data_IF_529352955811
#
_entry.id   IF_529352955811
#
_cell.length_a   1.000
_cell.length_b   1.000
_cell.length_c   1.000
_cell.angle_alpha   90.00
_cell.angle_beta   90.00
_cell.angle_gamma   90.00
#
_symmetry.space_group_name_H-M   'P 1'
#
loop_
_entity.id
_entity.type
_entity.pdbx_description
1 polymer ?
#
# COMPACT_ATOMS: atom_id res chain seq x y z
N UNK A 1 5.46 6.76 12.97
CA UNK A 1 5.26 5.98 11.33
C UNK A 1 4.30 7.39 10.58
N UNK A 2 5.37 8.42 10.28
CA UNK A 2 4.95 9.40 9.25
C UNK A 2 4.88 8.73 7.88
N UNK A 3 3.90 8.18 7.73
CA UNK A 3 3.79 7.60 6.68
C UNK A 3 2.51 8.15 6.10
N UNK A 4 3.24 8.90 4.11
CA UNK A 4 2.63 9.88 3.16
C UNK A 4 2.04 10.97 4.03
N UNK A 5 2.94 12.09 4.64
CA UNK A 5 2.60 13.43 5.60
C UNK A 5 2.82 14.10 4.51
N UNK A 6 4.15 13.78 3.85
CA UNK A 6 4.09 14.66 2.89
C UNK A 6 2.94 14.85 1.28
N UNK A 7 2.39 14.23 0.99
CA UNK A 7 1.18 13.83 0.13
C UNK A 7 0.01 14.13 1.28
N UNK A 8 -0.69 14.19 2.13
CA UNK A 8 -1.31 14.79 3.14
C UNK A 8 -1.42 16.37 3.13
N UNK A 9 -0.15 16.54 2.84
CA UNK A 9 -0.09 18.42 2.75
C UNK A 9 0.33 18.84 1.04
N UNK A 10 -0.15 17.79 0.46
CA UNK A 10 -0.14 17.70 -1.23
C UNK A 10 -1.18 18.82 -1.71
N UNK A 11 -1.29 19.93 -2.43
CA UNK A 11 -2.15 20.64 -3.05
C UNK A 11 -3.15 20.01 -3.92
N UNK A 12 -3.25 18.59 -4.06
CA UNK A 12 -3.28 17.54 -4.63
C UNK A 12 -4.33 17.28 -3.84
N UNK A 13 -5.66 17.27 -4.19
CA UNK A 13 -7.02 16.71 -3.77
C UNK A 13 -6.48 14.96 -3.85
N UNK A 14 -6.93 14.72 -5.11
CA UNK A 14 -6.53 13.07 -5.07
C UNK A 14 -5.28 12.85 -4.95
N UNK A 15 -4.40 13.04 -4.58
CA UNK A 15 -3.06 12.63 -4.02
C UNK A 15 -3.21 12.05 -2.61
N UNK A 16 -4.12 13.55 -2.03
CA UNK A 16 -4.46 13.78 -0.50
C UNK A 16 -5.37 12.75 -0.31
N UNK A 17 -6.13 12.53 -0.97
CA UNK A 17 -7.70 11.32 -0.75
C UNK A 17 -6.88 10.09 -0.54
N UNK A 18 -6.00 9.85 -2.16
CA UNK A 18 -4.85 8.52 -2.10
C UNK A 18 -4.24 8.25 -1.03
N UNK A 19 -3.58 8.82 0.03
CA UNK A 19 -2.60 8.94 1.10
C UNK A 19 -3.76 8.98 1.94
N UNK A 20 -4.46 9.54 2.34
CA UNK A 20 -5.60 9.06 3.29
C UNK A 20 -5.79 7.81 3.51
N UNK A 21 -6.37 7.22 1.98
CA UNK A 21 -7.11 5.65 1.78
C UNK A 21 -5.50 4.67 2.40
N UNK A 22 -4.99 4.61 2.02
CA UNK A 22 -3.37 4.07 2.07
C UNK A 22 -3.08 4.38 3.41
N UNK A 23 -2.87 5.36 4.26
CA UNK A 23 -2.60 5.42 5.54
C UNK A 23 -3.12 4.51 6.84
N UNK A 24 -5.16 4.41 6.40
CA UNK A 24 -5.99 4.10 6.92
C UNK A 24 -5.69 2.01 6.80
N UNK A 25 -5.50 1.72 5.65
CA UNK A 25 -5.38 0.65 5.23
C UNK A 25 -4.19 -0.01 5.78
N UNK A 26 -2.47 0.77 5.70
CA UNK A 26 -1.71 0.11 6.24
C UNK A 26 -1.49 -0.02 7.82
N UNK A 27 -2.44 0.96 8.09
CA UNK A 27 -2.57 1.31 9.88
C UNK A 27 -3.79 -0.12 10.41
N UNK A 28 -4.43 -0.44 9.49
CA UNK A 28 -5.46 -1.58 9.76
C UNK A 28 -4.27 -2.76 9.62
N UNK A 29 -3.86 -2.76 8.57
CA UNK A 29 -3.06 -3.94 8.76
C UNK A 29 -2.05 -4.19 9.48
N UNK A 30 -1.35 -3.39 10.00
CA UNK A 30 -0.27 -3.35 11.04
C UNK A 30 -1.29 -3.59 12.44
N UNK A 31 -1.95 -3.69 12.75
CA UNK A 31 -3.20 -4.22 13.74
C UNK A 31 -3.39 -5.75 13.59
N UNK A 32 -3.28 -5.79 12.67
CA UNK A 32 -3.19 -7.53 12.37
C UNK A 32 -2.11 -8.29 12.10
N UNK A 33 -1.09 -7.54 12.56
CA UNK A 33 0.33 -7.90 12.73
C UNK A 33 0.97 -8.70 11.33
N UNK A 34 0.16 -7.79 10.61
CA UNK A 34 0.81 -8.54 9.04
C UNK A 34 1.53 -7.04 9.22
N UNK A 35 3.27 -7.41 9.20
CA UNK A 35 4.12 -6.78 8.82
C UNK A 35 3.63 -5.92 7.01
N UNK A 36 3.47 -4.84 7.05
CA UNK A 36 3.33 -3.99 6.00
C UNK A 36 4.73 -3.66 5.26
N UNK A 37 4.85 -4.91 4.44
CA UNK A 37 6.19 -4.81 3.37
C UNK A 37 6.58 -3.43 3.32
N UNK A 38 7.62 -2.84 2.76
CA UNK A 38 8.30 -1.96 2.13
C UNK A 38 7.42 -1.76 0.76
N UNK A 39 7.45 -3.07 0.03
CA UNK A 39 6.52 -2.81 -1.38
C UNK A 39 5.53 -2.38 -1.34
N UNK A 40 4.70 -2.51 -0.28
CA UNK A 40 3.10 -1.94 0.20
C UNK A 40 3.44 -0.45 -0.29
N UNK A 41 4.11 -0.06 0.94
CA UNK A 41 4.34 1.67 0.98
C UNK A 41 5.09 2.00 -0.66
N UNK A 42 6.04 1.57 -1.12
CA UNK A 42 6.11 1.81 -2.28
C UNK A 42 5.43 1.94 -3.09
N UNK A 43 4.37 0.61 -3.62
CA UNK A 43 3.19 0.53 -4.20
C UNK A 43 2.42 2.07 -4.42
N UNK A 44 2.18 2.51 -2.80
CA UNK A 44 1.23 2.82 -2.67
C UNK A 44 1.76 4.51 -2.69
N UNK A 45 2.88 4.64 -2.63
CA UNK A 45 3.41 6.29 -3.07
C UNK A 45 3.52 6.19 -5.13
N UNK A 46 4.01 5.06 -5.61
CA UNK A 46 3.72 4.76 -7.16
C UNK A 46 2.41 5.38 -7.52
N UNK A 47 1.02 4.79 -6.80
CA UNK A 47 -0.27 5.09 -6.84
C UNK A 47 -0.79 6.62 -6.51
N UNK A 48 0.37 7.05 -5.71
CA UNK A 48 -0.52 8.41 -5.03
C UNK A 48 0.12 9.46 -5.96
N UNK A 49 1.55 8.92 -6.63
CA UNK A 49 2.46 10.02 -7.68
C UNK A 49 1.44 9.76 -8.95
N UNK A 50 0.18 9.06 -9.19
CA UNK A 50 -0.08 8.54 -10.68
C UNK A 50 0.72 7.64 -11.29
N UNK A 51 1.54 7.07 -11.21
CA UNK A 51 2.78 5.90 -11.80
C UNK A 51 1.92 4.79 -12.54
N UNK A 52 1.06 4.62 -11.14
CA UNK A 52 0.10 3.22 -11.58
C UNK A 52 -0.57 3.30 -10.95
N UNK A 53 -1.77 2.80 -12.08
CA UNK A 53 -3.31 2.40 -11.26
C UNK A 53 -3.93 1.54 -10.30
N UNK A 54 -4.90 2.17 -9.90
CA UNK A 54 -5.40 1.11 -8.72
C UNK A 54 -5.07 -0.52 -9.26
N UNK A 55 -5.80 -0.97 -9.98
CA UNK A 55 -5.91 -2.15 -10.55
C UNK A 55 -4.44 -2.59 -10.37
N UNK A 56 -2.90 -1.95 -11.30
CA UNK A 56 -1.72 -2.38 -11.02
C UNK A 56 -1.71 -2.61 -10.17
N UNK A 57 -2.34 -1.71 -9.08
CA UNK A 57 -1.61 -2.35 -7.34
C UNK A 57 -2.36 -3.18 -6.69
N UNK A 58 -3.46 -3.49 -7.06
CA UNK A 58 -4.37 -4.93 -6.52
C UNK A 58 -3.76 -6.08 -7.57
N UNK A 59 -3.41 -6.21 -8.47
CA UNK A 59 -2.32 -6.77 -8.94
C UNK A 59 -1.13 -7.42 -8.44
N UNK A 60 -0.12 -6.26 -8.04
CA UNK A 60 0.93 -6.27 -7.85
C UNK A 60 0.48 -6.81 -6.03
N UNK A 61 -0.02 -6.78 -5.18
CA UNK A 61 -0.30 -6.64 -3.90
C UNK A 61 -0.88 -8.27 -4.17
N UNK A 62 -2.02 -8.59 -5.06
CA UNK A 62 -2.25 -9.77 -5.06
C UNK A 62 -1.20 -10.72 -5.32
N UNK A 63 -0.49 -10.70 -6.40
CA UNK A 63 0.58 -11.55 -6.71
C UNK A 63 1.57 -12.01 -5.76
N UNK A 64 1.87 -10.62 -4.72
CA UNK A 64 2.61 -10.66 -3.89
C UNK A 64 2.08 -11.55 -2.40
N UNK A 65 0.58 -11.33 -2.16
CA UNK A 65 0.18 -12.60 -0.69
C UNK A 65 0.19 -13.77 -1.24
N UNK A 66 -0.15 -13.81 -2.80
CA UNK A 66 -0.64 -15.53 -3.23
C UNK A 66 0.96 -16.03 -3.41
N UNK A 67 1.67 -15.38 -3.76
CA UNK A 67 3.23 -16.07 -3.35
C UNK A 67 3.24 -16.28 -2.10
N UNK A 68 3.32 -15.58 -1.08
CA UNK A 68 3.45 -15.70 0.17
C UNK A 68 2.66 -16.76 0.43
N UNK A 69 1.16 -17.37 0.37
CA UNK A 69 0.48 -18.33 0.77
C UNK A 69 0.95 -19.58 0.08
N UNK A 70 1.91 -19.37 -1.00
CA UNK A 70 2.39 -20.52 -1.85
C UNK A 70 3.32 -21.45 -0.85
N UNK A 71 4.36 -20.36 -0.69
CA UNK A 71 5.33 -20.53 0.50
C UNK A 71 5.40 -21.44 1.98
N UNK A 72 4.13 -21.09 2.45
CA UNK A 72 3.76 -21.43 3.58
C UNK A 72 3.35 -22.93 3.57
N UNK A 73 3.49 -23.23 2.59
CA UNK A 73 2.47 -24.52 2.55
C UNK A 73 4.10 -25.80 1.92
N UNK A 74 5.22 -25.37 2.26
CA UNK A 74 6.22 -26.51 2.62
C UNK A 74 6.80 -26.80 3.60
N UNK A 75 5.60 -26.80 4.87
CA UNK A 75 6.42 -27.48 6.20
C UNK A 75 4.82 -28.82 6.11
#
# INVERSE_FOLDING_TARGET
MHIFEEYLNDENLEKRERAKLWRASIGLQAVDNLCVSNFLIETARKHIEGLISMDEVHKMINEHYAQKRKQSKQD
#
